data_IF_226797332353
#
_entry.id   IF_226797332353
#
_cell.length_a   1.000
_cell.length_b   1.000
_cell.length_c   1.000
_cell.angle_alpha   90.00
_cell.angle_beta   90.00
_cell.angle_gamma   90.00
#
_symmetry.space_group_name_H-M   'P 1'
#
loop_
_entity.id
_entity.type
_entity.pdbx_description
1 polymer ?
#
# COMPACT_ATOMS: atom_id res chain seq x y z
N UNK A 1 40.49 -73.99 2.74
CA UNK A 1 40.39 -73.21 1.43
C UNK A 1 38.99 -73.19 2.05
N UNK A 2 38.77 -72.03 2.58
CA UNK A 2 37.99 -70.10 2.08
C UNK A 2 37.26 -69.77 1.14
N UNK A 3 35.79 -70.70 1.27
CA UNK A 3 34.98 -70.53 0.92
C UNK A 3 33.38 -69.79 1.67
N UNK A 4 33.72 -69.79 3.07
CA UNK A 4 32.56 -69.77 4.00
C UNK A 4 32.39 -68.58 4.55
N UNK A 5 32.87 -67.70 4.20
CA UNK A 5 33.10 -66.40 4.98
C UNK A 5 32.74 -65.37 4.04
N UNK A 6 32.38 -65.54 2.50
CA UNK A 6 32.02 -64.29 1.78
C UNK A 6 30.01 -64.33 1.50
N UNK A 7 29.63 -65.20 2.08
CA UNK A 7 28.39 -65.40 2.19
C UNK A 7 27.24 -64.89 3.03
N UNK A 8 27.85 -65.00 4.46
CA UNK A 8 27.43 -63.92 5.43
C UNK A 8 27.17 -62.44 5.86
N UNK A 9 28.39 -62.41 4.45
CA UNK A 9 28.74 -60.64 4.80
C UNK A 9 27.90 -60.08 3.23
N UNK A 10 27.28 -60.92 2.64
CA UNK A 10 26.56 -60.18 1.34
C UNK A 10 24.98 -60.33 1.80
N UNK A 11 25.02 -61.02 2.44
CA UNK A 11 23.25 -61.17 3.32
C UNK A 11 22.92 -59.93 3.86
N UNK A 12 24.03 -59.79 5.35
CA UNK A 12 23.29 -58.44 5.79
C UNK A 12 23.60 -56.93 5.29
N UNK A 13 24.17 -57.02 4.14
CA UNK A 13 24.48 -56.11 3.54
C UNK A 13 22.91 -55.75 2.39
N UNK A 14 22.90 -56.34 2.27
CA UNK A 14 20.97 -57.03 1.31
C UNK A 14 20.38 -56.56 2.28
N UNK A 15 20.31 -56.39 3.90
CA UNK A 15 19.12 -55.81 4.38
C UNK A 15 19.40 -54.79 4.95
N UNK A 16 20.77 -53.78 5.02
CA UNK A 16 20.71 -52.99 5.16
C UNK A 16 20.88 -51.87 3.63
N UNK A 17 20.54 -52.65 2.73
CA UNK A 17 20.30 -51.98 1.53
C UNK A 17 18.60 -51.73 1.90
N UNK A 18 18.28 -52.56 2.23
CA UNK A 18 16.38 -52.78 2.22
C UNK A 18 16.03 -51.91 3.32
N UNK A 19 16.71 -51.82 4.39
CA UNK A 19 16.00 -50.77 5.16
C UNK A 19 16.53 -49.21 5.41
N UNK A 20 17.69 -48.89 4.45
CA UNK A 20 17.70 -47.65 3.73
C UNK A 20 17.53 -47.10 3.09
N UNK A 21 16.39 -48.21 1.59
CA UNK A 21 15.76 -47.51 0.76
C UNK A 21 14.43 -47.64 1.45
N UNK A 22 14.11 -48.01 2.51
CA UNK A 22 12.60 -47.87 3.56
C UNK A 22 12.63 -46.36 3.89
N UNK A 23 13.88 -46.03 4.72
CA UNK A 23 14.07 -44.96 5.78
C UNK A 23 14.38 -43.75 4.24
N UNK A 24 14.78 -44.14 3.18
CA UNK A 24 14.76 -42.78 1.92
C UNK A 24 13.87 -42.54 1.41
N UNK A 25 12.35 -43.71 1.29
CA UNK A 25 10.95 -43.22 0.43
C UNK A 25 10.43 -42.96 1.70
N UNK A 26 10.28 -42.73 3.05
CA UNK A 26 9.66 -42.02 3.97
C UNK A 26 10.07 -40.68 4.82
N UNK A 27 11.15 -40.15 4.29
CA UNK A 27 12.05 -38.80 3.89
C UNK A 27 11.81 -37.52 3.16
N UNK A 28 10.48 -38.48 1.87
CA UNK A 28 10.44 -37.81 0.66
C UNK A 28 8.72 -37.36 0.72
N UNK A 29 8.10 -36.85 2.05
CA UNK A 29 6.42 -36.93 2.21
C UNK A 29 6.54 -35.96 3.60
N UNK A 30 7.31 -35.17 3.66
CA UNK A 30 7.67 -34.02 4.36
C UNK A 30 7.99 -32.76 2.84
N UNK A 31 7.64 -33.29 2.15
CA UNK A 31 7.82 -32.28 0.94
C UNK A 31 7.05 -30.92 1.84
N UNK A 32 8.01 -30.24 2.34
CA UNK A 32 8.28 -28.58 2.42
C UNK A 32 6.58 -28.26 1.40
N UNK A 33 5.41 -27.74 1.88
CA UNK A 33 4.27 -26.46 1.81
C UNK A 33 5.08 -25.41 2.48
N UNK A 34 6.22 -25.10 1.63
CA UNK A 34 6.67 -24.00 1.03
C UNK A 34 5.47 -23.57 0.49
N UNK A 35 4.38 -23.21 0.89
CA UNK A 35 3.57 -21.97 -0.20
C UNK A 35 4.04 -21.42 -0.81
N UNK A 36 4.02 -21.59 -2.03
CA UNK A 36 4.59 -21.15 -3.84
C UNK A 36 3.84 -19.96 -3.30
N UNK A 37 4.44 -19.24 -2.63
CA UNK A 37 4.01 -17.71 -2.16
C UNK A 37 3.91 -16.94 -4.02
N UNK A 38 2.92 -16.67 -4.51
CA UNK A 38 2.98 -15.55 -6.05
C UNK A 38 3.67 -14.89 -6.22
N UNK A 39 4.94 -15.53 -6.81
CA UNK A 39 6.20 -14.41 -7.34
C UNK A 39 5.53 -14.03 -8.31
N UNK A 40 4.43 -13.78 -8.65
CA UNK A 40 3.67 -12.34 -9.94
C UNK A 40 3.34 -11.46 -8.81
N UNK A 41 2.54 -11.61 -7.37
CA UNK A 41 1.95 -10.51 -6.64
C UNK A 41 3.10 -9.92 -6.23
N UNK A 42 4.56 -10.47 -5.99
CA UNK A 42 5.62 -9.57 -5.67
C UNK A 42 5.73 -8.69 -6.28
N UNK A 43 5.82 -8.43 -7.71
CA UNK A 43 6.08 -7.51 -8.81
C UNK A 43 5.41 -5.96 -8.41
N UNK A 44 4.40 -6.25 -7.95
CA UNK A 44 3.15 -5.24 -7.37
C UNK A 44 3.91 -4.28 -6.48
N UNK A 45 4.96 -5.26 -5.56
CA UNK A 45 5.22 -4.18 -4.36
C UNK A 45 6.86 -4.21 -4.90
N UNK A 46 7.11 -3.03 -4.60
CA UNK A 46 8.62 -2.52 -4.64
C UNK A 46 8.40 -1.33 -3.45
N UNK A 47 9.54 -2.20 -2.80
CA UNK A 47 9.90 -1.44 -1.27
C UNK A 47 11.17 -0.70 -1.61
N UNK A 48 11.39 0.68 -0.65
CA UNK A 48 12.59 1.53 -0.82
C UNK A 48 13.40 0.27 -0.07
N UNK A 49 14.62 -0.20 -0.48
CA UNK A 49 15.95 -0.58 0.05
C UNK A 49 15.38 -2.27 0.79
N UNK A 50 14.63 -2.64 0.00
CA UNK A 50 14.34 -4.18 -0.55
C UNK A 50 13.91 -4.55 0.81
N UNK A 51 13.44 -3.94 1.81
CA UNK A 51 12.74 -4.74 2.95
C UNK A 51 11.52 -6.17 2.59
N UNK A 52 11.46 -6.89 3.27
CA UNK A 52 10.38 -8.28 3.38
C UNK A 52 9.07 -7.24 3.22
N UNK A 53 7.78 -7.48 2.71
CA UNK A 53 6.88 -6.94 2.64
C UNK A 53 5.74 -7.32 3.99
N UNK A 54 5.29 -6.57 4.28
CA UNK A 54 4.18 -6.75 5.26
C UNK A 54 3.46 -7.77 4.73
N UNK A 55 2.77 -8.46 6.06
CA UNK A 55 1.28 -9.42 5.75
C UNK A 55 0.38 -8.87 5.16
N UNK A 56 0.06 -7.43 5.26
CA UNK A 56 -0.93 -6.85 5.07
C UNK A 56 -0.65 -6.02 3.27
N UNK A 57 0.53 -5.31 3.69
CA UNK A 57 1.00 -5.50 1.93
C UNK A 57 1.21 -6.68 1.23
N UNK A 58 1.07 -7.45 1.71
CA UNK A 58 1.11 -9.02 0.73
C UNK A 58 -0.70 -9.07 0.34
N UNK A 59 -1.07 -8.59 1.01
CA UNK A 59 -2.92 -8.99 0.87
C UNK A 59 -3.25 -7.85 -0.13
N UNK A 60 -2.67 -6.56 -0.46
CA UNK A 60 -3.18 -5.73 -1.19
C UNK A 60 -2.23 -6.35 -2.28
N UNK A 61 -1.48 -6.66 -2.69
CA UNK A 61 -0.75 -6.89 -3.31
C UNK A 61 -1.49 -8.08 -4.37
N UNK A 62 -1.70 -8.90 -3.65
CA UNK A 62 -2.83 -10.13 -4.59
C UNK A 62 -3.47 -9.25 -4.63
N UNK A 63 -4.35 -8.40 -3.99
CA UNK A 63 -6.18 -8.18 -4.60
C UNK A 63 -5.77 -7.27 -5.92
N UNK A 64 -4.53 -6.49 -5.98
CA UNK A 64 -4.03 -5.91 -7.03
C UNK A 64 -3.73 -6.83 -8.07
N UNK A 65 -3.10 -7.62 -8.22
CA UNK A 65 -3.00 -8.82 -9.29
C UNK A 65 -4.20 -9.14 -9.77
N UNK A 66 -5.01 -9.62 -8.96
CA UNK A 66 -6.21 -10.01 -8.97
C UNK A 66 -7.15 -9.55 -9.99
N UNK A 67 -7.58 -7.91 -9.83
CA UNK A 67 -8.12 -6.89 -10.31
C UNK A 67 -7.22 -6.74 -11.91
N UNK A 68 -5.63 -7.34 -12.00
CA UNK A 68 -5.17 -7.33 -13.59
C UNK A 68 -6.20 -8.61 -14.32
N UNK A 69 -6.01 -9.68 -13.52
CA UNK A 69 -6.54 -10.79 -14.11
C UNK A 69 -8.14 -10.72 -14.83
N UNK A 70 -8.79 -9.38 -13.84
CA UNK A 70 -10.38 -10.11 -14.02
C UNK A 70 -10.97 -9.11 -14.59
N UNK A 71 -10.57 -8.18 -14.71
CA UNK A 71 -10.86 -7.00 -15.52
C UNK A 71 -9.69 -6.27 -16.56
N UNK A 72 -10.52 -6.51 -18.32
CA UNK A 72 -9.59 -6.53 -19.16
C UNK A 72 -9.16 -4.91 -19.53
N UNK A 73 -9.90 -3.92 -19.53
CA UNK A 73 -9.68 -2.95 -19.19
C UNK A 73 -9.01 -2.16 -18.57
N UNK A 74 -8.85 -2.44 -17.42
CA UNK A 74 -8.00 -2.22 -16.15
C UNK A 74 -6.27 -2.73 -16.55
N UNK A 75 -6.33 -3.39 -17.02
CA UNK A 75 -4.83 -4.84 -17.53
C UNK A 75 -3.87 -4.00 -17.70
N UNK A 76 -4.12 -2.96 -19.10
CA UNK A 76 -3.26 -2.47 -19.58
C UNK A 76 -2.37 -1.44 -18.78
N UNK A 77 -3.47 -0.65 -17.98
CA UNK A 77 -2.88 0.55 -17.10
C UNK A 77 -2.39 -0.23 -16.22
N UNK A 78 -2.66 -1.47 -15.21
CA UNK A 78 -2.39 -1.56 -13.93
C UNK A 78 -0.79 -2.59 -13.99
N UNK A 79 -0.62 -2.91 -15.31
CA UNK A 79 0.44 -3.74 -15.66
C UNK A 79 1.68 -3.69 -14.94
N UNK A 80 2.14 -1.97 -15.72
CA UNK A 80 3.18 -1.55 -14.94
C UNK A 80 2.98 -0.86 -13.56
N UNK A 81 2.15 -1.02 -12.91
CA UNK A 81 2.34 -0.43 -11.81
C UNK A 81 2.21 -0.96 -10.35
N UNK A 82 2.83 -0.15 -9.45
CA UNK A 82 3.56 -1.38 -8.57
C UNK A 82 2.99 0.54 -7.15
N UNK A 83 2.88 -0.61 -6.13
CA UNK A 83 3.43 0.41 -4.92
C UNK A 83 4.41 0.29 -4.14
N UNK A 84 4.53 0.94 -3.20
CA UNK A 84 5.67 1.10 -2.30
C UNK A 84 4.97 0.57 -0.82
N UNK A 85 3.98 0.97 -0.27
CA UNK A 85 3.70 0.26 0.50
C UNK A 85 2.34 0.44 1.43
N UNK A 86 1.70 -0.02 2.12
CA UNK A 86 0.12 -0.11 2.05
C UNK A 86 -0.01 -0.39 3.85
N UNK A 87 -0.62 0.50 4.41
CA UNK A 87 -0.68 0.68 5.60
C UNK A 87 -2.21 1.14 6.40
N UNK A 88 -2.54 0.34 7.41
CA UNK A 88 -3.83 0.44 7.95
C UNK A 88 -3.73 1.78 8.73
N UNK A 89 -4.89 2.29 9.01
CA UNK A 89 -5.36 3.26 10.21
C UNK A 89 -6.60 3.55 10.64
N UNK A 90 -7.08 3.09 11.90
CA UNK A 90 -7.98 3.49 12.08
C UNK A 90 -8.21 4.43 12.58
N UNK A 91 -9.57 5.04 11.95
CA UNK A 91 -10.58 6.54 11.69
C UNK A 91 -11.43 6.42 12.65
N UNK A 92 -11.81 7.99 13.16
CA UNK A 92 -13.04 7.64 13.76
C UNK A 92 -14.10 7.31 13.64
N UNK A 93 -14.95 6.78 14.37
CA UNK A 93 -16.17 5.71 13.42
C UNK A 93 -15.98 4.47 13.42
N UNK A 94 -15.52 3.40 14.02
CA UNK A 94 -15.03 2.40 13.88
C UNK A 94 -15.12 1.87 12.43
N UNK A 95 -14.74 2.99 11.86
CA UNK A 95 -14.14 2.66 10.26
C UNK A 95 -12.84 2.35 9.86
N UNK A 96 -11.86 1.25 9.19
CA UNK A 96 -10.58 1.71 8.91
C UNK A 96 -10.23 2.13 7.54
N UNK A 97 -9.50 3.03 7.46
CA UNK A 97 -8.15 3.33 6.47
C UNK A 97 -7.54 2.50 5.78
N UNK A 98 -7.91 2.00 4.37
CA UNK A 98 -5.96 1.80 3.93
C UNK A 98 -5.97 2.84 3.09
N UNK A 99 -4.34 2.84 3.57
CA UNK A 99 -3.38 3.66 2.87
C UNK A 99 -2.38 3.44 1.71
N UNK A 100 -2.54 3.69 0.56
CA UNK A 100 -1.76 2.97 0.05
C UNK A 100 -0.78 3.80 -0.67
N UNK A 101 0.64 3.78 -0.32
CA UNK A 101 1.55 4.54 -0.89
C UNK A 101 2.19 4.37 -2.42
N UNK A 102 1.93 5.36 -3.30
CA UNK A 102 2.12 4.89 -4.87
C UNK A 102 3.49 6.25 -5.12
N UNK A 103 4.38 5.12 -5.90
CA UNK A 103 5.57 5.98 -6.19
C UNK A 103 5.25 7.21 -6.83
N UNK A 104 6.16 8.23 -6.70
CA UNK A 104 6.03 9.80 -7.18
C UNK A 104 5.42 10.07 -8.72
N UNK A 105 6.55 8.98 -9.33
CA UNK A 105 6.71 9.16 -10.68
C UNK A 105 5.43 8.11 -11.80
N UNK A 106 4.59 7.56 -10.81
CA UNK A 106 3.53 7.01 -11.11
C UNK A 106 1.82 7.53 -11.21
N UNK A 107 2.59 9.01 -10.21
CA UNK A 107 1.04 9.31 -9.37
C UNK A 107 0.22 9.67 -10.32
N UNK A 108 0.68 10.06 -11.55
CA UNK A 108 -0.98 10.45 -13.20
C UNK A 108 -1.34 9.17 -13.82
N UNK A 109 -0.42 7.88 -13.60
CA UNK A 109 -1.09 6.76 -13.94
C UNK A 109 -2.06 6.53 -12.93
N UNK A 110 -2.05 6.68 -11.58
CA UNK A 110 -3.01 6.37 -10.81
C UNK A 110 -4.02 7.49 -10.58
N UNK A 111 -3.64 8.84 -10.80
CA UNK A 111 -4.98 9.83 -11.01
C UNK A 111 -5.92 9.24 -12.15
N UNK A 112 -5.19 9.01 -13.02
CA UNK A 112 -6.34 8.55 -14.23
C UNK A 112 -7.63 7.41 -14.06
N UNK A 113 -6.61 6.16 -13.28
CA UNK A 113 -7.16 5.11 -12.57
C UNK A 113 -8.47 5.27 -11.63
N UNK A 114 -8.07 6.33 -11.13
CA UNK A 114 -8.31 6.37 -9.28
C UNK A 114 -9.54 5.63 -9.14
N UNK A 115 -11.16 6.36 -9.67
CA UNK A 115 -12.11 6.02 -9.50
C UNK A 115 -12.19 4.81 -9.68
N UNK A 116 -12.17 4.02 -10.83
CA UNK A 116 -12.48 2.79 -11.05
C UNK A 116 -11.97 1.94 -9.80
N UNK A 117 -10.51 1.90 -10.24
CA UNK A 117 -9.41 1.16 -9.04
C UNK A 117 -9.85 1.36 -7.34
N UNK A 118 -10.60 2.29 -6.94
CA UNK A 118 -10.67 3.06 -5.81
C UNK A 118 -12.31 1.70 -5.46
N UNK A 119 -12.77 1.94 -6.15
CA UNK A 119 -14.25 1.05 -5.99
C UNK A 119 -14.15 -0.34 -6.13
N UNK A 120 -12.89 -1.11 -7.11
CA UNK A 120 -12.98 -2.15 -7.21
C UNK A 120 -12.14 -2.50 -5.74
N UNK A 121 -11.34 -1.95 -5.19
CA UNK A 121 -10.27 -2.55 -4.05
C UNK A 121 -11.38 -2.03 -2.60
N UNK A 122 -12.62 -1.33 -2.81
CA UNK A 122 -13.48 -1.14 -1.80
C UNK A 122 -14.14 -2.54 -1.71
N UNK A 123 -14.97 -2.71 -3.23
CA UNK A 123 -15.35 -4.11 -2.79
C UNK A 123 -14.51 -5.22 -2.26
N UNK A 124 -13.28 -5.47 -2.42
CA UNK A 124 -12.48 -6.58 -1.97
C UNK A 124 -11.96 -6.07 -0.21
N UNK A 125 -11.86 -5.38 0.17
CA UNK A 125 -11.90 -4.29 1.34
C UNK A 125 -13.25 -3.64 2.32
N UNK A 126 -14.12 -4.95 1.93
CA UNK A 126 -15.39 -4.27 2.38
C UNK A 126 -15.21 -3.53 3.93
N UNK A 127 -16.08 -2.21 4.34
CA UNK A 127 -15.60 -1.77 5.86
C UNK A 127 -14.48 -0.78 5.62
N UNK A 128 -13.87 -0.90 4.62
CA UNK A 128 -12.41 -0.40 4.45
C UNK A 128 -12.33 0.69 3.62
N UNK A 129 -12.16 2.18 3.67
CA UNK A 129 -12.09 3.24 2.65
C UNK A 129 -10.80 3.16 2.49
N UNK A 130 -10.79 2.83 1.01
CA UNK A 130 -9.48 2.96 -0.11
C UNK A 130 -9.04 4.44 -0.16
N UNK A 131 -7.96 4.75 -0.03
CA UNK A 131 -7.23 5.86 -0.14
C UNK A 131 -5.74 6.18 -0.81
N UNK A 132 -4.97 6.62 -1.83
CA UNK A 132 -3.93 6.56 -2.95
C UNK A 132 -3.18 7.91 -2.25
N UNK A 133 -2.00 7.73 -2.11
CA UNK A 133 -1.12 8.82 -1.46
C UNK A 133 0.15 8.95 -2.13
N UNK A 134 0.95 9.74 -3.03
CA UNK A 134 1.90 9.42 -3.41
C UNK A 134 3.12 9.87 -2.72
N UNK A 135 4.04 8.96 -2.52
CA UNK A 135 5.02 8.80 -1.74
C UNK A 135 6.37 9.87 -2.06
N UNK A 136 5.94 10.85 -1.03
CA UNK A 136 6.94 12.22 -1.49
C UNK A 136 8.21 12.50 -0.32
N UNK A 137 9.66 12.47 -0.40
CA UNK A 137 10.69 12.76 -0.38
C UNK A 137 10.94 13.84 0.59
N UNK A 138 10.98 14.26 2.11
CA UNK A 138 10.90 15.71 2.80
C UNK A 138 11.97 15.57 2.92
N UNK A 139 12.69 16.83 2.46
CA UNK A 139 13.92 17.30 2.95
C UNK A 139 14.16 18.55 4.18
N UNK A 140 15.28 17.83 4.94
CA UNK A 140 15.03 19.24 5.67
C UNK A 140 15.83 20.54 5.70
N UNK A 141 15.70 21.37 6.13
CA UNK A 141 16.06 22.79 5.35
C UNK A 141 18.37 22.83 5.74
N UNK A 142 18.56 23.37 4.93
CA UNK A 142 20.11 23.25 4.61
C UNK A 142 20.59 23.99 5.86
N UNK A 143 22.06 23.31 6.37
CA UNK A 143 22.05 24.24 7.39
C UNK A 143 22.98 25.30 6.99
N UNK A 144 23.16 26.34 8.21
CA UNK A 144 23.83 27.35 7.52
C UNK A 144 25.03 27.16 6.87
N UNK A 145 25.86 27.80 5.93
CA UNK A 145 26.72 27.20 5.49
C UNK A 145 27.21 26.19 4.58
N UNK A 146 26.01 25.24 4.47
CA UNK A 146 25.91 24.64 2.77
C UNK A 146 25.64 24.89 1.50
N UNK A 147 26.18 24.42 0.48
CA UNK A 147 25.66 25.18 -0.77
C UNK A 147 24.92 23.77 -1.41
N UNK A 148 24.38 23.30 -0.69
CA UNK A 148 23.34 22.13 -1.00
C UNK A 148 21.95 23.64 -0.88
N UNK A 149 21.19 23.54 -2.24
CA UNK A 149 19.93 24.55 -1.67
C UNK A 149 19.29 23.09 -2.12
N UNK A 150 18.56 23.15 -1.42
CA UNK A 150 17.00 22.72 -1.19
C UNK A 150 15.93 22.56 -2.18
N UNK A 151 15.47 22.16 -2.99
CA UNK A 151 14.50 22.17 -3.57
C UNK A 151 12.58 22.19 -3.48
N UNK A 152 12.05 23.75 -3.64
CA UNK A 152 10.65 24.07 -3.33
C UNK A 152 9.68 23.18 -3.23
N UNK A 153 9.58 21.57 -3.80
CA UNK A 153 9.11 20.95 -3.80
C UNK A 153 9.15 19.87 -2.89
N UNK A 154 10.10 19.58 -2.09
CA UNK A 154 10.44 18.88 -1.77
C UNK A 154 10.81 19.65 -0.08
N UNK A 155 9.77 20.76 0.86
CA UNK A 155 9.59 21.33 1.85
C UNK A 155 8.49 20.58 2.59
N UNK A 156 8.64 20.95 3.63
CA UNK A 156 7.30 20.28 4.60
C UNK A 156 6.28 20.98 4.58
N UNK A 157 5.97 21.89 3.62
CA UNK A 157 5.03 23.02 3.87
C UNK A 157 4.32 22.07 2.11
N UNK A 158 4.95 22.11 1.33
CA UNK A 158 4.58 21.98 0.20
C UNK A 158 3.96 20.21 -0.33
N UNK A 159 4.94 19.42 0.42
CA UNK A 159 4.70 18.28 0.07
C UNK A 159 3.33 17.85 1.21
N UNK A 160 3.00 18.75 2.33
CA UNK A 160 1.85 18.60 2.69
C UNK A 160 0.53 19.30 2.22
N UNK A 161 0.59 19.73 1.48
CA UNK A 161 -0.21 20.42 0.80
C UNK A 161 -0.78 19.64 -0.62
N UNK A 162 0.38 18.80 -1.29
CA UNK A 162 0.27 17.56 -1.98
C UNK A 162 -0.22 16.65 -1.39
N UNK A 163 0.07 15.80 -0.02
CA UNK A 163 -0.37 14.98 0.11
C UNK A 163 -1.63 15.17 0.37
N UNK A 164 -2.63 16.72 0.71
CA UNK A 164 -3.80 16.91 0.75
C UNK A 164 -4.39 17.01 -0.35
N UNK A 165 -3.98 17.34 -1.52
CA UNK A 165 -4.56 16.78 -2.70
C UNK A 165 -4.68 15.60 -3.53
N UNK A 166 -4.00 14.89 -2.96
CA UNK A 166 -4.05 12.96 -3.23
C UNK A 166 -5.21 12.64 -2.17
N UNK A 167 -4.96 12.89 -1.34
CA UNK A 167 -6.25 12.43 -0.29
C UNK A 167 -7.59 12.45 -0.77
N UNK A 168 -7.83 13.86 -0.96
CA UNK A 168 -9.74 14.39 -1.76
C UNK A 168 -9.72 13.88 -2.86
N UNK A 169 -8.76 13.45 -3.88
CA UNK A 169 -8.78 13.26 -5.51
C UNK A 169 -10.00 11.92 -5.59
N UNK A 170 -10.86 12.29 -5.54
CA UNK A 170 -11.35 13.06 -7.43
C UNK A 170 -11.38 14.26 -6.90
N UNK A 171 -11.56 14.17 -5.73
CA UNK A 171 -12.53 16.18 -5.55
C UNK A 171 -11.62 17.01 -5.48
N UNK A 172 -11.59 18.09 -6.22
CA UNK A 172 -10.62 19.54 -6.30
C UNK A 172 -10.80 20.54 -4.76
N UNK A 173 -9.36 21.08 -4.85
CA UNK A 173 -9.78 21.68 -3.45
C UNK A 173 -9.49 23.12 -4.32
N UNK A 174 -10.79 23.67 -3.92
CA UNK A 174 -11.40 24.92 -4.88
C UNK A 174 -10.88 26.25 -3.29
N UNK A 175 -10.50 26.10 -2.12
CA UNK A 175 -10.73 26.87 -1.24
C UNK A 175 -9.70 26.34 -0.18
N UNK A 176 -8.93 27.17 1.07
CA UNK A 176 -8.22 26.77 2.23
C UNK A 176 -8.65 27.53 2.75
N UNK A 177 -9.26 27.71 4.29
CA UNK A 177 -9.26 28.69 4.85
C UNK A 177 -8.27 28.14 6.23
N UNK A 178 -7.58 29.24 7.13
CA UNK A 178 -6.91 28.59 8.23
C UNK A 178 -7.10 29.41 9.76
N UNK A 179 -8.27 29.02 10.45
CA UNK A 179 -8.74 29.65 11.50
C UNK A 179 -8.03 29.08 12.89
N UNK A 180 -7.17 30.18 13.49
CA UNK A 180 -6.31 30.23 14.67
C UNK A 180 -7.82 30.89 15.76
N UNK A 181 -7.59 29.75 16.61
CA UNK A 181 -7.75 29.86 17.81
C UNK A 181 -7.72 30.51 19.11
N UNK A 182 -7.92 31.03 20.20
CA UNK A 182 -7.57 31.61 20.98
C UNK A 182 -6.58 30.96 21.86
N UNK A 183 -6.44 29.43 22.13
CA UNK A 183 -5.88 28.58 22.14
C UNK A 183 -4.43 28.22 21.20
N UNK A 184 -4.20 29.23 20.46
CA UNK A 184 -2.66 29.08 18.93
C UNK A 184 -3.06 27.78 18.67
N UNK A 185 -4.15 27.12 19.16
CA UNK A 185 -4.44 25.85 17.89
C UNK A 185 -4.60 26.33 16.27
N UNK A 186 -4.78 25.34 15.34
CA UNK A 186 -5.18 26.15 14.06
C UNK A 186 -6.33 24.67 13.38
N UNK A 187 -7.11 25.36 13.01
CA UNK A 187 -7.82 24.14 11.95
C UNK A 187 -7.52 25.12 10.59
N UNK A 188 -7.60 23.77 9.71
CA UNK A 188 -7.32 24.17 8.17
C UNK A 188 -9.20 23.43 7.73
N UNK A 189 -9.94 24.61 7.21
CA UNK A 189 -10.99 24.63 6.47
C UNK A 189 -10.78 24.37 5.13
N UNK A 190 -10.96 23.31 4.71
CA UNK A 190 -10.64 22.64 2.91
C UNK A 190 -12.40 23.04 2.40
N UNK A 191 -12.64 23.79 1.05
CA UNK A 191 -13.52 23.88 0.31
C UNK A 191 -13.61 23.00 -0.38
N UNK A 192 -13.96 21.79 -0.48
CA UNK A 192 -14.03 20.75 -1.88
C UNK A 192 -15.29 21.07 -3.20
N UNK A 193 -14.82 21.06 -4.26
CA UNK A 193 -16.17 20.94 -5.62
C UNK A 193 -17.43 20.82 -5.01
N UNK A 194 -18.48 20.85 -4.93
CA UNK A 194 -20.05 20.72 -5.15
C UNK A 194 -20.27 19.56 -6.06
N UNK A 195 -19.44 19.39 -7.10
CA UNK A 195 -19.02 18.54 -8.36
C UNK A 195 -19.40 17.44 -7.98
N UNK A 196 -18.28 16.73 -6.90
CA UNK A 196 -18.27 15.65 -6.77
C UNK A 196 -18.05 15.10 -5.48
N UNK A 197 -19.43 15.72 -4.89
CA UNK A 197 -20.03 15.34 -3.15
C UNK A 197 -20.94 14.08 -3.27
N UNK A 198 -21.38 13.49 -4.20
CA UNK A 198 -21.80 12.49 -4.07
C UNK A 198 -20.58 11.17 -3.70
N UNK A 199 -19.50 11.51 -4.49
CA UNK A 199 -18.43 11.02 -4.52
C UNK A 199 -17.56 10.55 -3.31
N UNK A 200 -18.02 11.71 -2.51
CA UNK A 200 -16.53 11.53 -1.46
C UNK A 200 -16.93 12.43 -0.15
N UNK A 201 -18.70 12.79 -0.21
CA UNK A 201 -19.31 13.00 0.96
C UNK A 201 -19.19 12.05 2.11
N UNK A 202 -19.32 10.59 1.98
CA UNK A 202 -19.04 9.17 2.99
C UNK A 202 -17.79 9.56 3.00
N UNK A 203 -16.56 9.76 2.77
CA UNK A 203 -15.04 10.06 3.15
C UNK A 203 -14.35 10.58 3.96
N UNK A 204 -15.42 12.39 4.49
CA UNK A 204 -14.71 12.90 4.83
C UNK A 204 -14.09 12.97 5.99
N UNK A 205 -14.57 12.42 6.83
CA UNK A 205 -14.11 11.96 8.40
C UNK A 205 -12.68 11.35 8.04
N UNK A 206 -12.61 10.14 7.09
CA UNK A 206 -11.58 9.19 7.20
C UNK A 206 -10.45 10.46 6.51
N UNK A 207 -10.86 11.27 5.50
CA UNK A 207 -9.68 12.14 5.25
C UNK A 207 -9.50 13.20 5.64
N UNK A 208 -9.95 13.29 6.91
CA UNK A 208 -9.51 13.93 8.31
C UNK A 208 -8.76 13.46 9.08
N UNK A 209 -9.19 12.38 9.06
CA UNK A 209 -8.39 11.25 9.89
C UNK A 209 -6.77 11.12 9.93
N UNK A 210 -7.18 10.50 8.21
CA UNK A 210 -5.44 10.17 7.60
C UNK A 210 -4.49 11.10 7.76
N UNK A 211 -5.63 12.44 7.16
CA UNK A 211 -4.29 13.45 7.08
C UNK A 211 -3.92 14.31 8.21
N UNK A 212 -4.75 13.64 9.55
CA UNK A 212 -4.41 13.93 10.59
C UNK A 212 -2.92 13.51 10.88
N UNK A 213 -3.04 11.81 11.07
CA UNK A 213 -2.23 11.01 11.47
C UNK A 213 -0.60 11.00 10.23
N UNK A 214 -0.85 11.48 8.89
CA UNK A 214 0.30 11.98 8.23
C UNK A 214 1.64 13.05 8.51
N UNK A 215 0.41 14.13 8.89
CA UNK A 215 0.69 15.27 9.06
C UNK A 215 0.45 16.15 10.55
N UNK A 216 0.07 15.35 11.16
CA UNK A 216 -0.56 16.50 12.83
C UNK A 216 -0.87 17.19 12.64
N UNK A 217 -1.60 17.54 11.40
CA UNK A 217 -2.76 19.00 11.55
C UNK A 217 -3.91 18.51 11.17
N UNK A 218 -4.79 19.19 12.00
CA UNK A 218 -6.25 19.13 12.08
C UNK A 218 -6.97 19.45 10.82
N UNK A 219 -7.88 19.02 10.31
CA UNK A 219 -8.64 19.30 9.20
C UNK A 219 -9.99 19.42 9.14
N UNK A 220 -10.73 20.05 8.72
CA UNK A 220 -12.33 20.22 8.81
C UNK A 220 -12.27 20.39 6.80
N UNK A 221 -13.18 19.36 6.27
CA UNK A 221 -13.87 19.23 5.24
C UNK A 221 -15.13 20.09 4.69
N UNK A 222 -15.21 20.80 3.91
CA UNK A 222 -16.56 21.28 3.76
C UNK A 222 -16.75 21.88 2.17
N UNK A 223 -17.91 21.38 2.02
CA UNK A 223 -18.29 22.02 0.31
C UNK A 223 -19.01 23.13 0.92
N UNK A 224 -18.40 24.70 -0.26
CA UNK A 224 -19.07 25.99 -0.19
C UNK A 224 -20.25 25.71 -0.15
N UNK A 225 -21.51 26.42 0.23
CA UNK A 225 -22.61 26.74 0.08
C UNK A 225 -22.36 27.71 -0.88
N UNK A 226 -23.48 27.31 -2.53
CA UNK A 226 -23.34 28.04 -3.15
C UNK A 226 -24.54 29.45 -2.89
N UNK A 227 -23.81 30.33 -2.55
CA UNK A 227 -25.08 31.76 -2.18
C UNK A 227 -25.75 32.00 -4.30
N UNK A 228 -26.59 31.28 -4.48
CA UNK A 228 -27.12 31.20 -5.81
C UNK A 228 -27.67 32.72 -5.45
N UNK A 229 -27.11 33.74 -5.89
CA UNK A 229 -27.47 35.21 -6.29
C UNK A 229 -27.75 35.58 -7.76
#
# INVERSE_FOLDING_TARGET
MRIGSEVETLTRRFFAIRLLVLLFSVRLALSSTRSTKMFTARRKIQKDKGLEPSEFEESVAQALFDLENNNQELKSELKDLFINSAVQFDVSGNRKAVVIHVPFRLRKAYRKIHVRLVRELEKKFSGKDVIMIASRRILKPPKKGSAVVRPRNRTLTAVHDAILEDVVYPAEIVGKRIRYRLDGSKIMKIFLDPKERNNTEYKLETFAGVYRKLSGKDVVFEYPVTETA
#
